data_IF_134416648311
#
_entry.id   IF_134416648311
#
_cell.length_a   1.000
_cell.length_b   1.000
_cell.length_c   1.000
_cell.angle_alpha   90.00
_cell.angle_beta   90.00
_cell.angle_gamma   90.00
#
_symmetry.space_group_name_H-M   'P 1'
#
loop_
_entity.id
_entity.type
_entity.pdbx_description
1 polymer ?
#
# COMPACT_ATOMS: atom_id res chain seq x y z
N UNK A 1 -10.83 -21.07 5.54
CA UNK A 1 -10.75 -22.25 5.27
C UNK A 1 -9.03 -22.87 5.76
N UNK A 2 -9.14 -24.02 6.37
CA UNK A 2 -7.79 -24.28 6.45
C UNK A 2 -7.28 -25.58 6.29
N UNK A 3 -6.37 -25.88 5.42
CA UNK A 3 -5.92 -27.21 4.83
C UNK A 3 -4.48 -27.46 5.69
N UNK A 4 -4.62 -28.86 6.01
CA UNK A 4 -2.85 -29.37 7.26
C UNK A 4 -2.62 -28.01 8.44
N UNK A 5 -3.91 -27.59 8.52
CA UNK A 5 -3.25 -26.10 9.24
C UNK A 5 -2.84 -24.73 9.14
N UNK A 6 -2.51 -24.38 8.22
CA UNK A 6 -2.37 -23.37 7.06
C UNK A 6 -3.68 -22.43 6.84
N UNK A 7 -3.40 -21.41 7.29
CA UNK A 7 -4.66 -20.68 6.62
C UNK A 7 -4.30 -20.56 5.41
N UNK A 8 -5.17 -20.60 4.58
CA UNK A 8 -5.91 -20.11 2.72
C UNK A 8 -5.81 -18.66 2.77
N UNK A 9 -5.81 -17.95 2.38
CA UNK A 9 -6.04 -16.35 1.69
C UNK A 9 -6.99 -16.66 0.82
N UNK A 10 -8.00 -15.84 1.05
CA UNK A 10 -9.30 -15.88 -0.10
C UNK A 10 -9.27 -14.80 -0.95
N UNK A 11 -8.70 -13.77 -0.84
CA UNK A 11 -9.15 -12.55 -1.39
C UNK A 11 -8.46 -11.33 -0.42
N UNK A 12 -7.92 -10.15 -1.17
CA UNK A 12 -7.50 -8.91 -0.45
C UNK A 12 -8.87 -8.43 -0.25
N UNK A 13 -8.83 -8.09 1.06
CA UNK A 13 -10.18 -7.03 1.03
C UNK A 13 -9.68 -5.53 0.92
N UNK A 14 -8.92 -4.84 1.51
CA UNK A 14 -8.64 -3.45 1.00
C UNK A 14 -6.98 -3.57 0.83
N UNK A 15 -7.04 -2.22 -0.35
CA UNK A 15 -5.58 -2.00 -0.26
C UNK A 15 -5.28 -0.57 0.08
N UNK A 16 -4.37 0.17 0.95
CA UNK A 16 -4.10 1.45 1.51
C UNK A 16 -2.67 1.74 1.46
N UNK A 17 -2.53 2.72 0.27
CA UNK A 17 -1.38 3.36 -0.04
C UNK A 17 -0.93 4.96 -0.27
N UNK A 18 -0.11 5.38 0.48
CA UNK A 18 0.30 6.64 0.50
C UNK A 18 1.24 7.10 -0.16
N UNK A 19 1.79 8.07 -0.94
CA UNK A 19 2.97 7.80 -1.48
C UNK A 19 3.61 9.36 -2.27
N UNK A 20 4.51 9.96 -1.28
CA UNK A 20 5.07 11.07 -1.88
C UNK A 20 5.03 11.03 -3.16
N UNK A 21 5.14 12.43 -3.84
CA UNK A 21 5.13 12.50 -5.39
C UNK A 21 6.29 13.71 -5.59
N UNK A 22 6.78 13.82 -6.86
CA UNK A 22 6.99 15.27 -6.95
C UNK A 22 5.30 16.61 -7.65
N UNK A 23 6.09 17.75 -7.21
CA UNK A 23 4.59 18.16 -7.69
C UNK A 23 4.07 18.48 -9.22
N UNK A 24 4.86 17.96 -10.29
CA UNK A 24 4.61 17.47 -11.42
C UNK A 24 3.31 16.50 -11.33
N UNK A 25 3.15 15.83 -10.60
CA UNK A 25 2.18 14.32 -10.95
C UNK A 25 1.09 14.82 -9.90
N UNK A 26 0.26 14.53 -10.89
CA UNK A 26 -1.35 14.70 -10.37
C UNK A 26 -1.82 13.74 -9.16
N UNK A 27 -2.89 13.44 -8.67
CA UNK A 27 -3.39 12.83 -7.84
C UNK A 27 -3.88 11.47 -8.26
N UNK A 28 -4.34 11.98 -9.72
CA UNK A 28 -5.21 11.15 -10.39
C UNK A 28 -3.61 10.36 -11.11
N UNK A 29 -3.20 10.74 -11.95
CA UNK A 29 -1.84 10.13 -12.84
C UNK A 29 -1.39 9.35 -11.40
N UNK A 30 -0.64 9.40 -10.28
CA UNK A 30 -0.43 8.53 -9.28
C UNK A 30 -1.09 7.51 -8.85
N UNK A 31 -2.56 7.69 -8.99
CA UNK A 31 -3.36 6.95 -8.50
C UNK A 31 -3.53 5.27 -9.60
N UNK A 32 -3.40 6.05 -10.66
CA UNK A 32 -3.45 4.90 -12.13
C UNK A 32 -1.93 4.35 -12.59
N UNK A 33 -1.01 5.00 -11.86
CA UNK A 33 0.48 4.61 -12.06
C UNK A 33 0.91 3.66 -10.92
N UNK A 34 0.13 3.61 -9.39
CA UNK A 34 0.09 2.72 -8.37
C UNK A 34 -0.79 1.94 -8.56
N UNK A 35 -1.92 1.93 -8.94
CA UNK A 35 -2.49 0.46 -9.48
C UNK A 35 -2.17 -0.37 -10.71
N UNK A 36 -1.72 0.31 -11.51
CA UNK A 36 -0.89 -1.12 -12.73
C UNK A 36 0.16 -1.24 -12.61
N UNK A 37 1.16 -0.18 -11.89
CA UNK A 37 2.62 -0.24 -11.64
C UNK A 37 2.75 -1.17 -10.39
N UNK A 38 2.33 -0.84 -9.59
CA UNK A 38 2.84 -1.57 -8.12
C UNK A 38 1.89 -2.28 -7.85
N UNK A 39 0.28 -2.49 -7.38
CA UNK A 39 -0.07 -3.08 -6.97
C UNK A 39 -0.36 -4.78 -7.65
N UNK A 40 -0.97 -4.16 -9.34
CA UNK A 40 -1.10 -5.41 -10.18
C UNK A 40 0.15 -6.44 -10.52
N UNK A 41 1.19 -5.55 -10.14
CA UNK A 41 2.29 -6.36 -9.88
C UNK A 41 3.08 -7.50 -8.83
N UNK A 42 2.55 -6.59 -7.45
CA UNK A 42 2.72 -6.98 -6.65
C UNK A 42 2.29 -8.19 -5.77
N UNK A 43 0.84 -7.91 -6.35
CA UNK A 43 -0.53 -8.60 -5.56
C UNK A 43 -0.84 -9.94 -6.72
N UNK A 44 -0.79 -10.83 -6.63
CA UNK A 44 -1.34 -12.07 -7.32
C UNK A 44 -3.03 -11.87 -8.03
N UNK A 45 -3.28 -11.97 -9.14
CA UNK A 45 -4.22 -11.44 -9.72
C UNK A 45 -5.51 -12.42 -9.09
N UNK A 46 -4.91 -13.52 -8.54
CA UNK A 46 -5.98 -14.44 -8.29
C UNK A 46 -6.91 -13.73 -6.62
N UNK A 47 -6.05 -12.98 -6.10
CA UNK A 47 -6.99 -12.27 -4.70
C UNK A 47 -7.24 -10.66 -5.56
N UNK A 48 -7.22 -10.43 -6.49
CA UNK A 48 -8.10 -9.10 -6.50
C UNK A 48 -9.10 -9.67 -7.52
N UNK A 49 -10.25 -8.64 -7.04
CA UNK A 49 -11.49 -9.00 -7.59
C UNK A 49 -12.33 -7.74 -7.95
N UNK A 50 -13.21 -7.30 -7.83
CA UNK A 50 -14.33 -6.24 -8.34
C UNK A 50 -15.20 -5.75 -7.15
N UNK A 51 -14.48 -6.09 -5.86
CA UNK A 51 -15.04 -6.15 -4.26
C UNK A 51 -13.68 -5.44 -3.64
N UNK A 52 -12.83 -5.74 -4.54
CA UNK A 52 -11.79 -4.81 -3.49
C UNK A 52 -11.10 -3.39 -3.48
N UNK A 53 -11.85 -2.85 -2.21
CA UNK A 53 -11.38 -1.52 -2.21
C UNK A 53 -9.97 -0.95 -2.16
N UNK A 54 -9.91 0.27 -2.88
CA UNK A 54 -8.66 0.95 -3.60
C UNK A 54 -8.55 2.27 -2.43
N UNK A 55 -7.97 2.47 -1.15
CA UNK A 55 -7.62 3.90 -0.97
C UNK A 55 -6.24 4.16 -1.01
N UNK A 56 -5.76 5.03 -2.47
CA UNK A 56 -5.13 5.35 -2.55
C UNK A 56 -4.82 6.92 -2.84
N UNK A 57 -3.95 7.74 -2.04
CA UNK A 57 -3.75 8.81 -0.94
C UNK A 57 -5.14 9.46 -0.15
N UNK A 58 -5.50 8.42 0.71
CA UNK A 58 -6.80 8.56 1.20
C UNK A 58 -6.59 9.99 1.85
N UNK A 59 -5.90 10.65 2.30
CA UNK A 59 -5.19 11.72 3.21
C UNK A 59 -5.23 13.10 1.96
N UNK A 60 -5.27 12.60 0.89
CA UNK A 60 -4.98 13.69 -0.71
C UNK A 60 -4.28 13.96 -0.84
N UNK A 61 -3.52 15.18 -1.63
CA UNK A 61 -2.37 15.85 -2.18
C UNK A 61 -1.03 15.53 -0.82
N UNK A 62 -0.38 14.31 -0.82
CA UNK A 62 0.91 14.84 0.75
C UNK A 62 2.64 15.06 -0.31
N UNK A 63 2.62 15.41 -1.78
CA UNK A 63 3.41 16.17 -2.23
C UNK A 63 4.74 15.93 -1.75
N UNK A 64 5.93 16.81 -1.64
CA UNK A 64 7.11 16.66 -1.39
C UNK A 64 7.43 16.78 0.86
N UNK A 65 7.59 15.85 1.26
CA UNK A 65 7.72 16.26 2.59
C UNK A 65 9.24 17.04 2.82
N UNK A 66 9.36 18.25 3.55
CA UNK A 66 10.45 18.78 4.04
C UNK A 66 11.02 17.95 4.64
N UNK A 67 12.43 17.88 4.70
CA UNK A 67 13.03 16.51 5.24
C UNK A 67 12.98 17.29 6.87
N UNK A 68 13.13 16.65 7.96
CA UNK A 68 12.65 17.02 9.19
C UNK A 68 11.45 16.92 9.63
N UNK A 69 10.32 17.00 9.03
CA UNK A 69 9.01 17.10 9.44
C UNK A 69 8.73 15.92 10.00
N UNK A 70 9.36 14.15 9.83
CA UNK A 70 8.90 12.88 10.63
C UNK A 70 10.71 13.08 11.21
N UNK A 71 10.79 12.53 12.89
CA UNK A 71 11.77 12.30 13.16
C UNK A 71 12.32 10.37 13.35
N UNK A 72 13.52 10.24 13.14
CA UNK A 72 13.63 8.52 12.71
C UNK A 72 14.17 7.91 13.99
N UNK A 73 13.72 7.45 13.92
CA UNK A 73 14.21 6.56 15.31
C UNK A 73 14.55 5.17 14.63
N UNK A 74 15.90 4.31 15.49
CA UNK A 74 16.08 3.45 15.53
C UNK A 74 15.22 2.01 16.36
N UNK A 75 14.47 1.51 15.40
CA UNK A 75 13.77 0.17 16.53
C UNK A 75 12.39 0.55 16.90
N UNK A 76 12.10 1.41 15.40
CA UNK A 76 10.65 2.10 15.80
C UNK A 76 9.71 1.29 14.71
N UNK A 77 10.14 0.14 14.13
CA UNK A 77 9.59 -0.12 13.04
C UNK A 77 9.56 -1.94 13.39
N UNK A 78 9.64 -2.46 14.15
CA UNK A 78 9.99 -3.73 14.83
C UNK A 78 9.11 -5.14 14.19
N UNK A 79 8.16 -4.26 13.84
CA UNK A 79 6.85 -4.52 13.51
C UNK A 79 6.78 -5.33 12.27
N UNK A 80 6.80 -3.90 11.60
CA UNK A 80 7.06 -3.76 10.09
C UNK A 80 8.31 -4.96 9.32
N UNK A 81 9.68 -4.94 10.14
CA UNK A 81 10.42 -6.04 9.98
C UNK A 81 10.40 -7.38 10.11
N UNK A 82 9.50 -7.57 11.03
CA UNK A 82 9.07 -9.20 11.74
C UNK A 82 7.79 -9.58 10.63
N UNK A 83 6.86 -9.71 11.43
CA UNK A 83 5.73 -10.32 10.78
C UNK A 83 4.31 -9.83 10.63
N UNK A 84 4.48 -8.13 10.49
CA UNK A 84 3.27 -7.41 10.45
C UNK A 84 2.14 -7.50 11.52
N UNK A 85 2.19 -8.17 12.96
CA UNK A 85 1.54 -8.12 13.51
C UNK A 85 1.84 -9.80 14.27
#
# INVERSE_FOLDING_TARGET
>A
MREDGKLIPLRVHTIILTAQHTPDVTVEELREAVIDQVIRKAIPSEYLDSQTIYHIQPSGDVGVTPSGKFAGVTGRKIVVDTYGG
#
